data_IF_874559051286
#
_entry.id   IF_874559051286
#
_cell.length_a   1.000
_cell.length_b   1.000
_cell.length_c   1.000
_cell.angle_alpha   90.00
_cell.angle_beta   90.00
_cell.angle_gamma   90.00
#
_symmetry.space_group_name_H-M   'P 1'
#
loop_
_entity.id
_entity.type
_entity.pdbx_description
1 polymer ?
#
# COMPACT_ATOMS: atom_id res chain seq x y z
N UNK A 1 0.38 20.82 26.02
CA UNK A 1 1.50 19.67 25.72
C UNK A 1 2.46 18.91 26.57
N UNK A 2 1.67 17.58 27.14
CA UNK A 2 2.57 16.99 28.41
C UNK A 2 3.57 16.19 27.48
N UNK A 3 4.58 16.35 27.28
CA UNK A 3 6.13 15.52 27.27
C UNK A 3 5.62 14.31 27.65
N UNK A 4 5.47 13.34 27.31
CA UNK A 4 6.07 12.02 27.64
C UNK A 4 7.45 11.89 27.15
N UNK A 5 8.09 11.31 28.71
CA UNK A 5 9.09 11.55 28.48
C UNK A 5 9.70 9.60 27.50
N UNK A 6 9.95 9.42 26.94
CA UNK A 6 11.10 8.33 26.08
C UNK A 6 11.39 7.58 27.65
N UNK A 7 11.82 7.99 28.76
CA UNK A 7 11.89 6.84 29.99
C UNK A 7 10.74 5.78 30.02
N UNK A 8 9.62 7.08 30.26
CA UNK A 8 8.34 6.03 30.54
C UNK A 8 7.87 5.47 29.97
N UNK A 9 7.96 5.50 28.19
CA UNK A 9 7.48 4.21 27.60
C UNK A 9 8.18 3.08 27.70
N UNK A 10 9.91 3.52 27.79
CA UNK A 10 10.81 2.40 27.89
C UNK A 10 10.39 1.54 29.56
N UNK A 11 10.09 2.29 30.47
CA UNK A 11 9.72 1.52 31.33
C UNK A 11 8.61 0.39 31.20
N UNK A 12 7.48 1.09 30.79
CA UNK A 12 6.05 0.13 30.77
C UNK A 12 6.73 -1.00 30.11
N UNK A 13 7.52 -0.62 28.84
CA UNK A 13 8.15 -1.89 28.07
C UNK A 13 8.64 -2.60 28.99
N UNK A 14 9.66 -2.44 29.56
CA UNK A 14 10.33 -3.37 30.49
C UNK A 14 9.36 -3.79 31.63
N UNK A 15 8.35 -3.26 32.09
CA UNK A 15 7.56 -3.93 33.16
C UNK A 15 6.64 -5.29 32.47
N UNK A 16 6.37 -4.50 31.32
CA UNK A 16 5.84 -5.80 30.31
C UNK A 16 6.42 -7.11 30.04
N UNK A 17 7.53 -6.84 29.77
CA UNK A 17 8.33 -7.94 29.61
C UNK A 17 8.71 -8.65 30.57
N UNK A 18 8.96 -8.11 32.52
CA UNK A 18 8.72 -8.94 33.20
C UNK A 18 7.91 -9.80 33.47
N UNK A 19 6.62 -9.03 33.33
CA UNK A 19 5.04 -10.04 34.01
C UNK A 19 4.93 -10.60 32.54
N UNK A 20 5.63 -10.86 31.79
CA UNK A 20 5.68 -11.99 30.67
C UNK A 20 6.29 -13.25 31.29
N UNK A 21 7.31 -13.27 31.80
CA UNK A 21 7.93 -14.68 32.53
C UNK A 21 7.18 -15.48 33.23
N UNK A 22 5.86 -14.67 34.01
CA UNK A 22 4.75 -15.78 34.73
C UNK A 22 3.74 -16.30 34.02
N UNK A 23 3.46 -16.06 32.36
CA UNK A 23 2.69 -17.21 31.28
C UNK A 23 3.21 -17.57 30.12
N UNK A 24 3.16 -18.87 30.02
CA UNK A 24 3.65 -19.55 28.88
C UNK A 24 3.41 -19.13 27.63
N UNK A 25 4.08 -17.48 27.47
CA UNK A 25 3.63 -17.48 25.93
C UNK A 25 5.02 -16.94 25.27
N UNK A 26 4.93 -17.57 23.78
CA UNK A 26 5.43 -17.19 23.32
C UNK A 26 6.38 -15.63 22.65
N UNK A 27 7.03 -14.84 22.85
CA UNK A 27 7.35 -13.85 22.53
C UNK A 27 7.98 -13.76 21.12
N UNK A 28 7.38 -12.99 20.41
CA UNK A 28 7.46 -13.01 18.56
C UNK A 28 7.57 -11.27 18.50
N UNK A 29 8.37 -11.21 17.43
CA UNK A 29 9.25 -9.85 17.07
C UNK A 29 9.47 -10.47 15.73
N UNK A 30 9.10 -9.32 14.92
CA UNK A 30 9.71 -8.57 13.43
C UNK A 30 10.36 -7.52 13.33
N UNK A 31 11.42 -7.64 12.76
CA UNK A 31 12.49 -6.64 11.44
C UNK A 31 12.17 -6.73 10.15
N UNK A 32 12.48 -5.09 10.13
CA UNK A 32 12.37 -5.09 8.82
C UNK A 32 13.31 -3.53 8.29
N UNK A 33 13.63 -3.80 7.12
CA UNK A 33 14.64 -2.68 6.17
C UNK A 33 13.74 -2.38 4.79
N UNK A 34 13.33 -1.05 4.28
CA UNK A 34 13.41 -0.94 2.87
C UNK A 34 14.22 0.40 2.67
N UNK A 35 14.80 0.03 1.43
CA UNK A 35 15.80 1.04 0.65
C UNK A 35 14.85 1.81 -0.36
N UNK A 36 14.61 2.76 -0.85
CA UNK A 36 13.77 3.02 -2.23
C UNK A 36 14.88 4.10 -2.68
N UNK A 37 15.57 4.06 -3.69
CA UNK A 37 15.65 5.34 -4.97
C UNK A 37 14.11 5.33 -5.77
N UNK A 38 14.14 6.20 -6.16
CA UNK A 38 13.36 6.41 -7.11
C UNK A 38 13.26 7.65 -8.01
N UNK A 39 14.09 7.68 -9.05
CA UNK A 39 14.67 9.22 -9.93
C UNK A 39 13.50 9.19 -11.42
N UNK A 40 12.55 10.22 -11.08
CA UNK A 40 11.43 10.46 -12.16
C UNK A 40 11.89 11.43 -12.87
N UNK A 41 12.26 11.61 -14.11
CA UNK A 41 12.44 12.11 -15.34
C UNK A 41 10.78 12.53 -16.05
N UNK A 42 10.48 13.70 -15.16
CA UNK A 42 8.80 13.42 -15.85
C UNK A 42 9.10 14.85 -16.73
N UNK A 43 8.46 15.14 -18.46
CA UNK A 43 8.08 16.19 -18.38
C UNK A 43 6.39 16.51 -18.66
N UNK A 44 5.66 15.50 -18.46
CA UNK A 44 4.34 15.73 -18.66
C UNK A 44 3.65 16.80 -17.31
N UNK A 45 2.76 17.03 -18.05
CA UNK A 45 1.95 18.31 -16.89
C UNK A 45 1.26 17.28 -16.15
N UNK A 46 1.36 16.15 -15.81
CA UNK A 46 0.34 14.95 -15.15
C UNK A 46 1.37 14.65 -13.95
N UNK A 47 2.41 14.74 -13.95
CA UNK A 47 3.99 14.46 -13.21
C UNK A 47 4.98 15.63 -13.04
N UNK A 48 5.94 15.66 -12.14
CA UNK A 48 7.13 16.20 -11.67
C UNK A 48 8.01 15.50 -12.21
N UNK A 49 9.18 16.24 -12.80
CA UNK A 49 10.78 15.39 -11.66
C UNK A 49 11.08 15.52 -10.19
N UNK A 50 10.95 14.30 -10.04
CA UNK A 50 11.27 14.02 -8.19
C UNK A 50 12.82 13.02 -7.91
N UNK A 51 13.53 13.27 -7.25
CA UNK A 51 14.05 12.12 -6.98
C UNK A 51 13.91 11.89 -5.23
N UNK A 52 13.43 10.52 -4.85
CA UNK A 52 12.94 9.88 -3.56
C UNK A 52 14.25 9.22 -3.14
N UNK A 53 14.72 8.94 -2.63
CA UNK A 53 15.82 8.51 -1.98
C UNK A 53 15.66 8.47 -0.31
N UNK A 54 15.96 7.27 0.08
CA UNK A 54 15.19 7.20 1.87
C UNK A 54 15.55 5.50 2.22
N UNK A 55 15.89 5.50 3.39
CA UNK A 55 15.85 4.20 3.80
C UNK A 55 15.08 4.07 4.98
N UNK A 56 14.65 3.26 5.12
CA UNK A 56 13.32 3.05 6.18
C UNK A 56 13.67 1.37 7.63
N UNK A 57 13.66 1.87 8.68
CA UNK A 57 13.81 0.15 9.12
C UNK A 57 12.69 0.13 10.32
N UNK A 58 12.43 -0.88 10.31
CA UNK A 58 11.15 -1.38 11.22
C UNK A 58 11.49 -2.35 12.47
N UNK A 59 10.75 -2.28 13.47
CA UNK A 59 10.96 -3.38 14.32
C UNK A 59 9.26 -3.25 15.30
N UNK A 60 9.19 -4.62 15.57
CA UNK A 60 7.96 -4.61 16.25
C UNK A 60 7.75 -6.10 17.61
N UNK A 61 7.65 -6.08 18.38
CA UNK A 61 7.76 -7.32 19.63
C UNK A 61 6.29 -7.39 19.60
N UNK A 62 5.75 -8.71 20.54
CA UNK A 62 4.67 -8.96 20.74
C UNK A 62 4.48 -10.17 21.47
N UNK A 63 3.68 -10.44 21.48
CA UNK A 63 3.37 -12.01 22.26
C UNK A 63 2.13 -12.64 21.79
N UNK A 64 2.71 -13.83 21.48
CA UNK A 64 1.27 -14.88 20.97
C UNK A 64 0.44 -15.17 22.33
N UNK A 65 -1.00 -14.94 22.29
CA UNK A 65 -1.93 -15.63 23.23
C UNK A 65 -2.42 -16.82 22.91
N UNK A 66 -2.67 -17.31 21.83
CA UNK A 66 -2.79 -18.82 21.06
C UNK A 66 -2.18 -18.90 19.97
N UNK A 67 -2.43 -19.97 19.27
CA UNK A 67 -1.90 -20.21 17.96
C UNK A 67 -2.03 -19.46 16.68
N UNK A 68 -3.20 -18.81 17.24
CA UNK A 68 -3.83 -17.92 16.13
C UNK A 68 -3.43 -16.32 16.32
N UNK A 69 -3.74 -16.05 17.49
CA UNK A 69 -3.93 -14.95 18.17
C UNK A 69 -2.48 -14.18 18.65
N UNK A 70 -2.07 -12.86 18.37
CA UNK A 70 -1.00 -11.88 18.93
C UNK A 70 -1.72 -10.54 18.79
N UNK A 71 -0.96 -9.77 19.56
CA UNK A 71 -0.61 -8.02 20.04
C UNK A 71 0.96 -7.80 19.47
N UNK A 72 0.93 -7.32 18.69
CA UNK A 72 2.04 -6.75 18.14
C UNK A 72 2.37 -5.18 18.83
N UNK A 73 3.27 -4.31 19.45
CA UNK A 73 3.67 -3.34 18.84
C UNK A 73 5.08 -2.81 18.66
N UNK A 74 5.37 -1.28 18.11
CA UNK A 74 6.33 -1.35 17.59
C UNK A 74 6.37 0.00 16.65
N UNK A 75 7.28 0.06 15.49
CA UNK A 75 7.13 1.20 14.83
C UNK A 75 8.21 0.91 13.50
N UNK A 76 8.12 2.46 12.81
CA UNK A 76 9.24 2.37 11.78
C UNK A 76 10.01 3.84 11.65
N UNK A 77 11.25 4.06 11.03
CA UNK A 77 11.32 5.26 10.99
C UNK A 77 12.30 5.32 9.58
N UNK A 78 11.52 6.41 8.96
CA UNK A 78 12.40 6.93 7.71
C UNK A 78 13.38 7.65 8.20
N UNK A 79 14.51 7.53 7.07
CA UNK A 79 14.75 8.83 6.78
C UNK A 79 15.09 9.18 5.34
N UNK A 80 14.92 10.16 4.77
CA UNK A 80 15.90 10.82 3.52
C UNK A 80 16.93 10.68 3.13
N UNK A 81 17.59 10.67 2.41
CA UNK A 81 19.22 10.73 1.94
C UNK A 81 18.72 12.15 0.94
N UNK A 82 20.24 12.45 1.05
CA UNK A 82 20.87 14.15 0.43
C UNK A 82 21.75 14.64 1.05
N UNK A 83 22.42 15.85 0.64
CA UNK A 83 23.17 16.82 1.12
C UNK A 83 22.81 17.26 2.41
N UNK A 84 21.09 17.32 2.90
CA UNK A 84 20.73 17.28 4.14
C UNK A 84 19.55 16.53 4.49
N UNK A 85 20.29 15.24 5.15
CA UNK A 85 18.92 14.09 5.23
C UNK A 85 18.29 14.58 6.32
N UNK A 86 17.04 14.57 5.82
CA UNK A 86 15.37 14.61 6.11
C UNK A 86 15.28 13.28 7.32
N UNK A 87 14.60 13.48 8.72
CA UNK A 87 14.29 12.63 9.23
C UNK A 87 12.87 12.79 9.39
N UNK A 88 12.24 11.60 9.45
CA UNK A 88 10.59 11.99 9.58
C UNK A 88 10.38 11.30 10.88
N UNK A 89 9.46 11.37 11.41
CA UNK A 89 8.90 11.39 13.12
C UNK A 89 8.95 9.50 12.86
N UNK A 90 9.06 9.13 13.49
CA UNK A 90 8.39 7.56 13.69
C UNK A 90 7.12 7.37 13.72
N UNK A 91 7.03 6.59 13.26
CA UNK A 91 5.25 5.73 12.82
C UNK A 91 5.19 4.80 13.55
N UNK A 92 4.58 4.91 14.27
CA UNK A 92 4.22 3.62 15.77
C UNK A 92 3.22 2.44 15.01
N UNK A 93 3.17 1.46 15.44
CA UNK A 93 2.47 0.04 15.16
C UNK A 93 2.05 0.20 16.61
N UNK A 94 1.20 -0.89 16.55
CA UNK A 94 0.09 -0.99 17.81
C UNK A 94 -1.23 -1.99 17.29
N UNK A 95 -1.34 -3.43 17.06
CA UNK A 95 -2.32 -3.94 16.52
C UNK A 95 -2.80 -5.21 17.19
N UNK A 96 -3.60 -5.42 16.75
CA UNK A 96 -4.04 -7.20 17.40
C UNK A 96 -3.82 -7.47 16.06
N UNK A 97 -3.94 -9.39 16.08
CA UNK A 97 -3.55 -9.93 14.63
C UNK A 97 -4.14 -11.30 15.28
N UNK A 98 -5.48 -11.85 13.89
CA UNK A 98 -5.77 -12.96 14.44
C UNK A 98 -5.72 -13.72 12.44
N UNK A 99 -4.76 -14.97 12.75
CA UNK A 99 -4.56 -15.59 11.62
C UNK A 99 -4.79 -17.27 11.41
N UNK A 100 -5.44 -17.50 10.62
CA UNK A 100 -5.43 -18.73 10.50
C UNK A 100 -6.01 -19.20 9.19
N UNK A 101 -6.04 -20.20 8.58
CA UNK A 101 -5.91 -20.83 7.04
C UNK A 101 -7.02 -19.98 6.54
N UNK A 102 -8.29 -19.39 6.83
CA UNK A 102 -9.09 -18.95 6.48
C UNK A 102 -8.85 -17.16 6.77
N UNK A 103 -8.75 -17.05 7.54
CA UNK A 103 -8.77 -15.17 7.92
C UNK A 103 -7.73 -15.16 8.93
N UNK A 104 -7.00 -13.77 8.08
CA UNK A 104 -6.07 -12.95 8.66
C UNK A 104 -6.83 -11.77 8.55
N UNK A 105 -6.90 -11.07 10.14
CA UNK A 105 -7.61 -10.41 10.42
C UNK A 105 -6.70 -8.89 10.97
N UNK A 106 -6.95 -8.15 10.87
CA UNK A 106 -5.89 -6.79 11.68
C UNK A 106 -6.61 -5.60 12.39
N UNK A 107 -6.34 -5.52 13.22
CA UNK A 107 -6.94 -4.57 13.84
C UNK A 107 -6.06 -3.50 14.78
N UNK A 108 -6.09 -2.04 14.49
CA UNK A 108 -5.16 -0.97 15.23
C UNK A 108 -4.47 -0.15 14.00
N UNK A 109 -3.05 0.07 14.95
CA UNK A 109 -2.01 0.32 13.51
C UNK A 109 -1.06 -0.36 13.28
N UNK A 110 -1.01 -1.21 12.18
CA UNK A 110 -0.31 -1.98 11.35
C UNK A 110 -0.08 -1.52 9.84
N UNK A 111 1.37 -2.41 9.85
CA UNK A 111 2.02 -2.24 8.55
C UNK A 111 1.01 -2.33 7.22
N UNK A 112 1.42 -1.86 6.21
CA UNK A 112 1.18 -2.55 4.58
C UNK A 112 2.34 -3.04 4.50
N UNK A 113 1.84 -4.32 4.72
CA UNK A 113 2.85 -5.10 3.46
C UNK A 113 2.90 -5.50 2.15
N UNK A 114 1.42 -5.31 2.16
CA UNK A 114 1.38 -5.14 0.37
C UNK A 114 -0.14 -4.24 -0.03
N UNK A 115 0.23 -3.74 -0.91
CA UNK A 115 -1.05 -2.39 -1.31
C UNK A 115 -2.83 -3.17 -1.71
N UNK A 116 -3.49 -2.60 -0.98
CA UNK A 116 -4.97 -3.45 -1.37
C UNK A 116 -5.21 -3.16 -2.43
N UNK A 117 -4.84 -1.72 -2.86
CA UNK A 117 -5.68 -1.40 -4.29
C UNK A 117 -4.32 -0.75 -5.48
N UNK A 118 -4.80 -1.16 -6.38
CA UNK A 118 -3.75 -0.67 -7.63
C UNK A 118 -3.53 0.87 -7.52
N UNK A 119 -2.66 1.06 -8.25
CA UNK A 119 -1.86 2.36 -8.53
C UNK A 119 -3.26 3.43 -8.70
N UNK A 120 -3.81 3.16 -10.08
CA UNK A 120 -4.88 4.08 -10.05
C UNK A 120 -5.98 4.03 -9.16
N UNK A 121 -6.00 3.62 -7.83
CA UNK A 121 -6.68 4.07 -7.18
C UNK A 121 -6.03 4.67 -5.66
N UNK A 122 -4.34 4.16 -5.48
CA UNK A 122 -3.83 4.49 -4.79
C UNK A 122 -2.16 4.44 -4.70
N UNK A 123 -1.40 5.09 -5.21
CA UNK A 123 0.05 5.72 -5.18
C UNK A 123 0.77 5.08 -4.48
N UNK A 124 1.98 4.22 -5.02
CA UNK A 124 3.17 3.84 -4.56
C UNK A 124 4.02 5.28 -3.54
N UNK A 125 3.53 6.54 -3.62
CA UNK A 125 4.32 7.15 -3.13
C UNK A 125 3.79 7.34 -1.77
N UNK A 126 1.77 7.09 -1.94
CA UNK A 126 1.53 7.07 -0.20
C UNK A 126 2.05 5.70 0.44
N UNK A 127 2.20 4.81 0.24
CA UNK A 127 2.78 3.91 0.94
C UNK A 127 4.15 4.03 1.37
N UNK A 128 5.19 5.13 0.81
CA UNK A 128 6.16 5.49 1.35
C UNK A 128 6.29 6.29 2.25
N UNK A 129 5.55 7.21 2.46
CA UNK A 129 4.87 8.04 3.27
C UNK A 129 4.21 8.13 4.66
N UNK A 130 3.12 6.87 3.67
CA UNK A 130 2.32 6.67 5.31
C UNK A 130 2.37 4.65 5.75
N UNK A 131 3.46 4.25 6.16
CA UNK A 131 3.50 2.97 5.63
C UNK A 131 2.60 1.73 6.63
N UNK A 132 1.54 2.05 7.06
CA UNK A 132 0.46 1.73 7.82
C UNK A 132 -0.88 2.48 7.67
N UNK A 133 -1.51 1.08 7.96
CA UNK A 133 -3.19 1.16 8.22
C UNK A 133 -3.52 1.60 9.12
N UNK A 134 -4.72 2.25 9.88
CA UNK A 134 -4.42 2.84 11.34
C UNK A 134 -6.22 2.45 11.06
N UNK A 135 -6.87 1.34 11.44
CA UNK A 135 -8.30 0.83 11.39
C UNK A 135 -8.33 -0.91 11.72
N UNK A 136 -8.65 -1.84 10.48
CA UNK A 136 -8.97 -2.75 10.07
C UNK A 136 -8.83 -3.40 8.90
N UNK A 137 -8.44 -4.27 8.91
CA UNK A 137 -8.10 -5.42 7.56
C UNK A 137 -8.40 -6.91 7.83
N UNK A 138 -9.37 -7.70 7.07
CA UNK A 138 -9.08 -8.96 7.09
C UNK A 138 -9.45 -9.50 5.60
N UNK A 139 -8.65 -10.29 5.34
CA UNK A 139 -8.45 -11.19 4.27
C UNK A 139 -8.42 -12.29 4.41
N UNK A 140 -9.82 -12.78 3.60
CA UNK A 140 -10.05 -14.40 3.27
C UNK A 140 -9.43 -15.00 2.55
N UNK A 141 -9.09 -15.91 3.15
CA UNK A 141 -8.51 -16.70 2.00
C UNK A 141 -9.39 -18.17 1.29
N UNK A 142 -9.73 -18.61 0.20
CA UNK A 142 -10.24 -19.68 0.06
C UNK A 142 -10.00 -20.79 -1.10
N UNK A 143 -10.16 -21.52 -1.37
CA UNK A 143 -9.70 -22.91 -2.52
C UNK A 143 -9.23 -21.94 -3.72
N UNK A 144 -10.23 -21.15 -3.46
CA UNK A 144 -9.75 -20.16 -5.28
C UNK A 144 -9.28 -19.16 -5.63
N UNK A 145 -8.80 -18.58 -4.43
CA UNK A 145 -8.20 -17.32 -4.12
C UNK A 145 -8.20 -16.16 -2.95
N UNK A 146 -8.60 -15.30 -2.90
CA UNK A 146 -8.52 -13.91 -1.37
C UNK A 146 -9.35 -13.43 -1.45
N UNK A 147 -9.96 -12.68 -0.67
CA UNK A 147 -10.78 -11.44 -0.71
C UNK A 147 -10.65 -10.35 0.64
N UNK A 148 -10.11 -9.14 0.12
CA UNK A 148 -10.10 -8.17 1.43
C UNK A 148 -10.61 -7.20 1.50
N UNK A 149 -10.80 -6.70 2.72
CA UNK A 149 -11.95 -5.91 3.28
C UNK A 149 -10.65 -4.92 4.36
N UNK A 150 -11.15 -3.59 3.96
CA UNK A 150 -9.90 -2.39 4.67
C UNK A 150 -10.89 -1.68 5.08
N UNK A 151 -11.08 -1.23 6.35
CA UNK A 151 -10.96 0.38 6.62
C UNK A 151 -9.92 0.88 6.98
N UNK A 152 -9.51 1.76 6.45
CA UNK A 152 -8.25 2.53 7.08
C UNK A 152 -8.81 3.99 7.99
N UNK A 153 -8.81 4.77 9.03
CA UNK A 153 -8.76 5.52 9.34
C UNK A 153 -7.77 6.61 9.27
N UNK A 154 -7.90 8.01 8.96
CA UNK A 154 -6.66 8.72 8.23
C UNK A 154 -6.52 10.20 9.39
N UNK A 155 -7.95 10.71 9.78
CA UNK A 155 -7.67 11.62 11.09
C UNK A 155 -9.10 11.52 11.25
N UNK A 156 -8.61 12.10 13.03
CA UNK A 156 -10.33 12.03 13.58
C UNK A 156 -10.78 13.72 13.51
N UNK A 157 -12.12 14.13 13.73
CA UNK A 157 -12.81 14.98 13.72
C UNK A 157 -12.05 15.84 15.44
N UNK A 158 -11.15 16.81 15.26
CA UNK A 158 -9.75 17.63 16.09
C UNK A 158 -10.34 19.32 15.71
N UNK A 159 -10.24 19.72 16.90
CA UNK A 159 -9.61 21.53 16.42
C UNK A 159 -8.39 21.87 15.33
N UNK A 160 -8.80 21.92 14.25
CA UNK A 160 -8.16 22.17 12.74
C UNK A 160 -8.14 20.71 12.01
N UNK A 161 -8.69 19.75 12.23
CA UNK A 161 -8.20 18.54 11.31
C UNK A 161 -9.98 17.77 11.42
N UNK A 162 -10.03 17.80 10.00
CA UNK A 162 -11.14 16.95 9.71
C UNK A 162 -11.20 15.34 9.26
N UNK A 163 -12.58 14.76 9.76
CA UNK A 163 -12.38 13.02 9.25
C UNK A 163 -12.10 13.24 7.74
N UNK A 164 -11.01 11.79 8.17
CA UNK A 164 -10.65 11.13 6.31
C UNK A 164 -10.61 10.16 6.56
N UNK A 165 -11.58 9.16 6.26
CA UNK A 165 -11.36 7.56 6.39
C UNK A 165 -11.23 7.37 4.66
N UNK A 166 -10.86 5.62 4.30
CA UNK A 166 -10.89 4.83 3.45
C UNK A 166 -11.40 3.85 3.71
N UNK A 167 -12.59 3.09 2.91
CA UNK A 167 -13.01 1.77 2.93
C UNK A 167 -13.04 1.10 1.42
N UNK A 168 -13.15 -0.13 1.32
CA UNK A 168 -13.01 -0.73 0.35
C UNK A 168 -12.91 -2.37 0.77
N UNK A 169 -12.89 -3.01 -0.60
CA UNK A 169 -12.53 -4.18 -0.96
C UNK A 169 -11.87 -4.59 -2.25
N UNK A 170 -10.85 -5.60 -1.92
CA UNK A 170 -10.57 -6.24 -3.26
C UNK A 170 -9.90 -7.45 -3.07
N UNK A 171 -10.25 -8.23 -4.09
CA UNK A 171 -9.61 -9.52 -4.12
C UNK A 171 -9.18 -10.42 -5.56
N UNK A 172 -9.03 -11.45 -5.82
CA UNK A 172 -8.96 -12.28 -6.63
C UNK A 172 -9.25 -13.38 -6.61
N UNK A 173 -9.78 -14.27 -7.87
CA UNK A 173 -11.01 -15.24 -7.64
C UNK A 173 -10.19 -16.39 -8.97
N UNK A 174 -9.33 -17.62 -8.87
CA UNK A 174 -8.92 -18.22 -9.45
C UNK A 174 -10.00 -19.28 -10.44
N UNK A 175 -9.65 -19.50 -11.60
CA UNK A 175 -10.81 -20.85 -12.13
C UNK A 175 -9.41 -21.47 -12.84
N UNK A 176 -8.69 -22.42 -11.76
CA UNK A 176 -7.39 -22.99 -12.99
C UNK A 176 -6.35 -21.90 -13.60
N UNK A 177 -6.18 -22.06 -14.98
CA UNK A 177 -5.35 -20.69 -15.18
C UNK A 177 -6.19 -19.13 -15.79
N UNK A 178 -7.38 -19.14 -15.12
CA UNK A 178 -8.13 -17.80 -15.73
C UNK A 178 -8.44 -17.54 -13.77
N UNK A 179 -8.58 -15.98 -14.16
CA UNK A 179 -8.86 -15.20 -12.94
C UNK A 179 -9.56 -14.13 -13.31
N UNK A 180 -9.96 -13.45 -12.21
CA UNK A 180 -11.30 -12.27 -11.68
C UNK A 180 -10.59 -11.71 -10.98
N UNK A 181 -10.16 -10.26 -10.60
CA UNK A 181 -9.69 -9.66 -9.66
C UNK A 181 -10.92 -8.79 -9.98
N UNK A 182 -11.48 -8.15 -8.53
CA UNK A 182 -12.39 -7.20 -8.59
C UNK A 182 -11.76 -6.31 -7.55
N UNK A 183 -12.19 -4.92 -7.12
CA UNK A 183 -11.71 -3.96 -6.39
C UNK A 183 -13.26 -2.86 -6.25
N UNK A 184 -13.27 -2.50 -5.16
CA UNK A 184 -13.61 -0.90 -4.77
C UNK A 184 -13.28 -0.69 -4.10
N UNK A 185 -13.27 1.17 -3.77
CA UNK A 185 -12.05 1.87 -3.21
C UNK A 185 -13.32 3.09 -2.73
N UNK A 186 -13.55 3.27 -1.60
CA UNK A 186 -14.32 4.63 -1.21
C UNK A 186 -13.57 5.58 0.00
N UNK A 187 -13.31 6.61 -0.59
CA UNK A 187 -12.78 7.95 0.42
C UNK A 187 -13.50 8.83 0.65
N UNK A 188 -14.05 8.57 1.97
CA UNK A 188 -14.35 9.75 2.63
C UNK A 188 -13.15 11.19 3.20
N UNK A 189 -13.89 12.70 2.78
CA UNK A 189 -12.87 13.72 3.37
C UNK A 189 -14.22 14.90 3.87
N UNK A 190 -14.12 14.79 5.00
CA UNK A 190 -14.90 15.76 5.61
C UNK A 190 -13.96 17.27 5.41
N UNK A 191 -14.06 18.10 4.66
CA UNK A 191 -13.29 19.62 4.38
C UNK A 191 -13.73 20.65 4.97
N UNK A 192 -14.82 20.46 5.74
CA UNK A 192 -15.25 21.94 6.67
C UNK A 192 -14.70 22.27 8.33
N UNK A 193 -14.40 23.38 8.23
CA UNK A 193 -14.40 23.43 9.62
C UNK A 193 -15.58 23.57 10.45
N UNK A 194 -15.63 23.36 11.83
CA UNK A 194 -16.86 22.98 12.63
C UNK A 194 -18.26 24.11 12.55
N UNK A 195 -19.05 23.27 11.79
CA UNK A 195 -19.96 24.15 11.36
C UNK A 195 -20.15 24.47 9.92
N UNK A 196 -19.36 24.27 8.63
CA UNK A 196 -19.36 24.59 7.47
C UNK A 196 -19.24 22.74 6.77
N UNK A 197 -20.47 22.40 6.26
CA UNK A 197 -20.46 20.97 5.63
C UNK A 197 -20.36 21.59 4.37
N UNK A 198 -18.53 20.76 4.49
CA UNK A 198 -18.37 20.56 2.99
C UNK A 198 -17.33 19.10 2.97
N UNK A 199 -17.99 18.25 1.81
CA UNK A 199 -17.63 16.75 1.86
C UNK A 199 -16.78 16.45 0.67
N UNK A 200 -15.75 15.85 0.82
CA UNK A 200 -14.98 15.46 -1.10
C UNK A 200 -15.36 13.91 -0.63
N UNK A 201 -16.41 13.56 -1.34
CA UNK A 201 -16.37 12.05 -1.42
C UNK A 201 -15.83 11.59 -2.65
N UNK A 202 -14.92 10.55 -2.95
CA UNK A 202 -14.34 9.72 -3.77
C UNK A 202 -14.08 8.72 -3.80
N UNK A 203 -14.08 7.95 -5.06
CA UNK A 203 -14.37 6.18 -5.08
C UNK A 203 -14.15 5.85 -6.42
N UNK A 204 -13.77 4.44 -6.27
CA UNK A 204 -13.82 3.45 -7.57
C UNK A 204 -14.11 2.31 -7.55
N UNK A 205 -14.13 1.57 -8.69
CA UNK A 205 -15.07 0.20 -8.75
C UNK A 205 -14.15 -0.28 -10.19
N UNK A 206 -13.76 -1.66 -10.09
CA UNK A 206 -13.29 -2.27 -11.33
C UNK A 206 -13.06 -3.74 -10.98
N UNK A 207 -12.83 -4.56 -12.56
CA UNK A 207 -13.15 -5.49 -12.71
C UNK A 207 -12.17 -6.28 -13.57
N UNK A 208 -11.01 -6.90 -13.68
CA UNK A 208 -10.45 -7.70 -14.61
C UNK A 208 -10.88 -8.45 -14.59
N UNK A 209 -10.82 -9.37 -15.72
CA UNK A 209 -10.59 -10.94 -16.04
C UNK A 209 -9.28 -11.39 -16.69
N UNK A 210 -8.26 -12.46 -16.32
CA UNK A 210 -7.29 -12.78 -17.21
C UNK A 210 -6.96 -14.08 -16.79
N UNK A 211 -5.73 -14.35 -17.43
CA UNK A 211 -4.56 -15.63 -17.39
C UNK A 211 -3.39 -15.32 -17.07
N UNK A 212 -3.25 -16.60 -16.18
CA UNK A 212 -2.23 -16.79 -15.86
C UNK A 212 -1.19 -18.42 -16.27
N UNK A 213 -0.10 -18.09 -16.32
CA UNK A 213 0.66 -19.73 -16.01
C UNK A 213 1.95 -19.32 -15.46
N UNK A 214 1.87 -20.46 -14.19
CA UNK A 214 3.50 -20.99 -13.19
C UNK A 214 4.20 -21.83 -13.77
N UNK A 215 5.66 -21.41 -13.75
CA UNK A 215 6.39 -22.53 -13.71
C UNK A 215 6.23 -23.17 -15.35
N UNK A 216 6.19 -22.70 -16.31
CA UNK A 216 5.93 -23.22 -17.20
C UNK A 216 7.41 -23.41 -18.29
N UNK A 217 7.61 -22.41 -19.37
CA UNK A 217 9.05 -22.24 -19.79
C UNK A 217 9.21 -20.34 -19.23
N UNK A 218 8.02 -19.93 -18.70
CA UNK A 218 8.49 -18.94 -17.87
C UNK A 218 8.21 -19.32 -16.51
N UNK A 219 8.91 -18.34 -15.47
CA UNK A 219 8.06 -18.49 -13.96
C UNK A 219 6.79 -18.36 -13.64
N UNK A 220 6.64 -17.18 -14.31
CA UNK A 220 5.38 -16.47 -14.05
C UNK A 220 5.21 -15.54 -15.61
N UNK A 221 3.86 -15.55 -15.97
CA UNK A 221 2.85 -15.27 -16.69
C UNK A 221 1.78 -14.77 -16.36
N UNK A 222 1.37 -13.18 -16.66
CA UNK A 222 0.03 -13.11 -16.44
C UNK A 222 -0.16 -11.84 -17.32
N UNK A 223 -1.56 -12.19 -17.36
CA UNK A 223 -2.23 -10.81 -18.84
C UNK A 223 -3.84 -10.77 -18.05
N UNK A 224 -4.54 -9.95 -17.77
CA UNK A 224 -5.46 -8.99 -17.52
C UNK A 224 -5.94 -8.14 -18.43
N UNK A 225 -7.38 -7.97 -18.59
CA UNK A 225 -8.22 -6.65 -18.89
C UNK A 225 -9.27 -6.55 -18.38
N UNK A 226 -10.27 -5.21 -18.29
CA UNK A 226 -10.92 -4.94 -17.32
C UNK A 226 -11.11 -3.63 -17.82
N UNK A 227 -11.75 -3.07 -16.44
CA UNK A 227 -12.13 -1.59 -16.69
C UNK A 227 -12.11 -1.16 -15.02
N UNK A 228 -12.01 0.06 -15.05
CA UNK A 228 -11.96 0.96 -13.58
C UNK A 228 -12.79 2.20 -14.37
N UNK A 229 -14.03 2.17 -13.24
CA UNK A 229 -15.17 3.06 -12.86
C UNK A 229 -14.57 4.41 -11.63
N UNK A 230 -14.56 5.51 -11.60
CA UNK A 230 -14.25 6.26 -10.52
C UNK A 230 -14.91 7.19 -10.43
N UNK A 231 -15.27 8.09 -9.20
CA UNK A 231 -15.92 9.76 -8.93
C UNK A 231 -15.10 10.02 -8.10
N UNK A 232 -15.55 11.36 -8.14
CA UNK A 232 -15.10 12.17 -7.80
C UNK A 232 -16.08 13.65 -7.44
N UNK A 233 -16.48 13.81 -6.28
CA UNK A 233 -17.15 14.74 -5.53
C UNK A 233 -16.53 15.50 -4.69
N UNK A 234 -16.99 17.06 -4.58
CA UNK A 234 -16.10 18.05 -3.71
C UNK A 234 -17.30 19.13 -3.54
N UNK A 235 -18.20 19.59 -2.70
CA UNK A 235 -19.08 20.18 -2.19
C UNK A 235 -18.57 21.60 -2.28
N UNK A 236 -16.72 21.67 -2.17
CA UNK A 236 -16.57 23.27 -1.76
C UNK A 236 -16.38 23.51 -3.45
N UNK A 237 -16.48 23.14 -4.44
CA UNK A 237 -16.01 23.87 -5.97
C UNK A 237 -17.07 23.22 -6.70
N UNK A 238 -17.80 24.26 -6.54
CA UNK A 238 -19.10 25.02 -6.91
C UNK A 238 -18.80 25.03 -8.60
N UNK A 239 -17.68 24.70 -9.13
CA UNK A 239 -17.33 25.08 -10.93
C UNK A 239 -17.26 23.28 -11.23
N UNK A 240 -17.46 22.68 -10.29
CA UNK A 240 -17.48 20.91 -11.00
C UNK A 240 -18.77 21.18 -11.11
N UNK A 241 -19.52 20.39 -11.83
CA UNK A 241 -20.88 19.47 -11.99
C UNK A 241 -20.70 18.25 -11.39
N UNK A 242 -20.45 17.86 -9.92
CA UNK A 242 -20.30 17.10 -9.49
C UNK A 242 -21.60 16.08 -9.75
N UNK A 243 -21.56 14.33 -9.49
CA UNK A 243 -20.22 14.17 -9.15
C UNK A 243 -19.00 13.82 -10.54
N UNK A 244 -17.90 14.40 -11.07
CA UNK A 244 -17.25 13.92 -12.37
C UNK A 244 -16.92 12.72 -11.72
N UNK A 245 -17.20 11.93 -12.92
CA UNK A 245 -17.45 10.18 -13.46
C UNK A 245 -16.71 9.70 -14.50
N UNK A 246 -15.30 9.21 -14.42
CA UNK A 246 -14.52 8.50 -15.43
C UNK A 246 -14.94 7.03 -15.38
N UNK A 247 -14.89 6.57 -16.76
CA UNK A 247 -14.69 5.10 -16.96
C UNK A 247 -13.27 4.92 -17.99
N UNK A 248 -12.48 4.06 -17.92
CA UNK A 248 -11.70 3.60 -18.56
C UNK A 248 -11.44 2.00 -18.28
N UNK A 249 -10.82 1.49 -19.80
CA UNK A 249 -9.92 0.41 -19.96
C UNK A 249 -8.92 0.01 -18.83
N UNK A 250 -8.43 -0.76 -18.31
CA UNK A 250 -7.56 -1.19 -17.51
C UNK A 250 -6.93 -2.89 -17.76
N UNK A 251 -5.60 -2.71 -18.37
CA UNK A 251 -4.65 -3.86 -18.59
C UNK A 251 -3.65 -4.02 -17.96
N UNK A 252 -3.36 -4.99 -17.66
CA UNK A 252 -1.80 -5.65 -17.13
C UNK A 252 -1.40 -6.43 -17.62
N UNK A 253 0.41 -6.85 -17.76
CA UNK A 253 0.84 -7.90 -18.49
C UNK A 253 2.32 -8.10 -17.31
N UNK A 254 2.25 -8.87 -17.37
CA UNK A 254 3.10 -9.43 -16.26
C UNK A 254 4.38 -10.53 -16.91
N UNK A 255 5.63 -11.12 -16.79
CA UNK A 255 6.19 -11.98 -17.34
C UNK A 255 7.92 -12.12 -16.99
N UNK A 256 7.88 -13.39 -16.11
CA UNK A 256 9.30 -13.38 -15.43
C UNK A 256 9.97 -15.01 -15.65
N UNK A 257 11.16 -14.60 -16.52
CA UNK A 257 12.42 -15.56 -16.31
C UNK A 257 13.41 -15.16 -15.60
N UNK A 258 13.52 -16.48 -14.63
CA UNK A 258 14.66 -16.35 -13.50
C UNK A 258 14.67 -15.17 -12.74
N UNK A 259 16.14 -14.25 -12.89
CA UNK A 259 15.55 -12.74 -12.21
C UNK A 259 15.68 -11.11 -13.62
N UNK A 260 15.06 -12.11 -14.55
CA UNK A 260 14.38 -10.78 -15.35
C UNK A 260 13.03 -11.05 -15.48
N UNK A 261 12.52 -9.70 -15.37
CA UNK A 261 11.13 -9.05 -15.73
C UNK A 261 10.17 -8.67 -16.07
N UNK A 262 9.39 -8.34 -16.79
CA UNK A 262 8.58 -7.14 -17.18
C UNK A 262 6.80 -7.16 -16.97
N UNK A 263 6.78 -5.72 -16.60
CA UNK A 263 5.92 -5.36 -16.22
C UNK A 263 4.85 -4.31 -17.16
N UNK A 264 3.76 -4.33 -17.63
CA UNK A 264 3.13 -3.47 -17.94
C UNK A 264 1.55 -3.17 -17.89
N UNK A 265 1.30 -1.98 -17.88
CA UNK A 265 0.00 -1.69 -17.75
C UNK A 265 -0.81 -0.71 -18.46
N UNK A 266 -1.68 -0.40 -19.09
CA UNK A 266 -2.65 0.04 -20.33
C UNK A 266 -3.50 0.48 -19.80
N UNK A 267 -3.83 1.80 -19.70
CA UNK A 267 -4.99 2.20 -19.26
C UNK A 267 -5.44 3.55 -20.44
N UNK A 268 -6.84 3.47 -20.88
CA UNK A 268 -7.05 4.10 -21.90
C UNK A 268 -8.48 4.32 -21.81
N UNK A 269 -9.22 5.39 -21.99
CA UNK A 269 -10.29 6.11 -21.65
C UNK A 269 -10.90 7.33 -20.84
N UNK A 270 -11.81 7.75 -19.88
CA UNK A 270 -11.49 8.76 -18.92
C UNK A 270 -10.50 9.14 -18.17
N UNK A 271 -9.94 10.42 -18.03
CA UNK A 271 -9.06 10.26 -16.52
C UNK A 271 -9.57 10.55 -15.90
N UNK A 272 -8.85 9.60 -14.30
CA UNK A 272 -9.41 10.01 -12.96
C UNK A 272 -8.82 11.30 -12.28
N UNK A 273 -10.06 11.41 -11.32
CA UNK A 273 -9.72 12.81 -10.23
C UNK A 273 -9.42 12.24 -9.25
N UNK A 274 -8.93 11.63 -8.94
CA UNK A 274 -8.81 10.36 -7.68
C UNK A 274 -7.47 11.25 -6.92
N UNK A 275 -7.54 11.95 -5.63
CA UNK A 275 -6.83 12.78 -4.69
C UNK A 275 -5.47 11.64 -4.64
N UNK A 276 -5.69 10.27 -4.50
CA UNK A 276 -4.90 9.37 -4.08
C UNK A 276 -4.41 8.39 -5.04
N UNK A 277 -4.98 8.66 -6.23
CA UNK A 277 -4.53 7.98 -7.17
C UNK A 277 -3.18 8.32 -7.65
N UNK A 278 -2.74 7.51 -8.53
CA UNK A 278 -1.13 7.90 -9.25
C UNK A 278 -1.89 9.55 -10.36
N UNK A 279 -0.75 10.51 -9.91
CA UNK A 279 -1.68 11.45 -11.07
C UNK A 279 -1.61 11.09 -12.36
N UNK A 280 -0.66 10.25 -13.25
CA UNK A 280 -0.46 9.67 -14.41
C UNK A 280 -1.83 9.26 -15.14
N UNK A 281 -2.63 8.85 -14.55
CA UNK A 281 -3.64 8.59 -14.82
C UNK A 281 -5.04 9.68 -15.11
N UNK A 282 -4.79 10.61 -14.83
CA UNK A 282 -5.58 11.85 -15.19
C UNK A 282 -5.67 12.03 -16.85
N UNK A 283 -4.55 11.98 -17.25
CA UNK A 283 -4.34 11.51 -18.89
C UNK A 283 -5.54 11.18 -19.34
N UNK A 284 -5.95 10.28 -18.89
CA UNK A 284 -6.89 9.48 -19.78
C UNK A 284 -6.32 8.19 -20.75
N UNK A 285 -5.20 8.20 -21.26
CA UNK A 285 -4.39 7.40 -22.21
C UNK A 285 -2.72 7.39 -21.38
N UNK A 286 -2.29 6.24 -20.87
CA UNK A 286 -1.13 5.96 -19.82
C UNK A 286 -1.24 4.21 -20.44
N UNK A 287 0.36 4.49 -20.62
CA UNK A 287 0.70 3.41 -20.75
C UNK A 287 2.22 3.32 -20.18
N UNK A 288 2.29 2.36 -19.44
CA UNK A 288 3.76 2.09 -18.57
C UNK A 288 4.29 0.87 -18.55
N UNK A 289 5.63 0.39 -18.70
CA UNK A 289 6.53 -0.55 -19.03
C UNK A 289 8.04 -0.78 -18.23
N UNK A 290 7.87 -1.72 -17.24
CA UNK A 290 8.49 -1.64 -16.58
C UNK A 290 9.51 -2.63 -16.86
N UNK A 291 11.11 -2.54 -16.97
CA UNK A 291 11.94 -3.62 -17.16
C UNK A 291 12.60 -4.09 -16.04
N UNK A 292 12.17 -5.24 -14.99
CA UNK A 292 12.60 -5.57 -13.79
C UNK A 292 13.88 -6.05 -13.93
N UNK A 293 15.31 -6.05 -13.49
CA UNK A 293 16.21 -7.20 -12.73
C UNK A 293 16.05 -7.77 -11.37
N UNK A 294 15.97 -8.47 -10.55
CA UNK A 294 15.68 -9.09 -9.50
C UNK A 294 17.19 -9.45 -9.17
N UNK A 295 17.97 -8.78 -8.43
CA UNK A 295 19.27 -9.31 -8.07
C UNK A 295 19.48 -9.96 -7.24
N UNK A 296 18.36 -9.94 -6.31
CA UNK A 296 17.96 -11.13 -5.05
C UNK A 296 16.49 -11.22 -4.62
N UNK A 297 16.12 -12.19 -5.04
CA UNK A 297 14.47 -12.50 -4.89
C UNK A 297 14.20 -14.17 -3.93
N UNK A 298 14.30 -13.50 -2.43
CA UNK A 298 14.25 -14.90 -1.64
C UNK A 298 12.85 -14.51 -0.43
N UNK A 299 12.69 -15.55 -0.29
CA UNK A 299 11.24 -14.74 1.21
C UNK A 299 11.32 -14.25 2.11
N UNK A 300 12.98 -13.90 2.36
CA UNK A 300 13.23 -12.89 3.47
C UNK A 300 14.09 -11.31 2.68
N UNK A 301 14.50 -11.40 1.72
CA UNK A 301 15.24 -10.70 1.20
C UNK A 301 14.98 -10.26 -0.34
N UNK A 302 14.27 -9.31 -0.52
CA UNK A 302 14.06 -8.84 -2.39
C UNK A 302 14.97 -7.74 -2.49
N UNK A 303 16.04 -7.92 -3.63
CA UNK A 303 16.76 -6.29 -3.96
C UNK A 303 16.15 -6.37 -5.58
N UNK A 304 15.71 -5.39 -6.40
CA UNK A 304 15.29 -5.31 -7.39
C UNK A 304 15.82 -3.76 -7.96
N UNK A 305 16.18 -4.02 -9.34
CA UNK A 305 16.39 -2.30 -10.35
C UNK A 305 15.37 -2.46 -11.33
N UNK A 306 14.23 -1.26 -11.25
CA UNK A 306 13.50 -1.25 -12.33
C UNK A 306 13.32 -0.22 -13.53
N UNK A 307 13.71 -0.65 -14.83
CA UNK A 307 13.42 0.77 -15.73
C UNK A 307 12.34 1.06 -16.04
N UNK A 308 11.20 2.08 -15.61
CA UNK A 308 10.02 2.60 -15.83
C UNK A 308 10.08 3.45 -17.22
N UNK A 309 9.16 3.13 -18.44
CA UNK A 309 8.68 3.67 -19.35
C UNK A 309 7.50 4.29 -19.09
N UNK A 310 7.35 5.77 -19.25
CA UNK A 310 5.73 5.97 -18.95
C UNK A 310 5.56 6.52 -20.82
N UNK A 311 4.55 6.37 -21.10
CA UNK A 311 3.55 6.96 -21.84
C UNK A 311 2.59 7.57 -21.47
N UNK A 312 2.03 9.41 -21.86
CA UNK A 312 1.68 9.94 -20.99
C UNK A 312 0.93 10.90 -22.07
N UNK A 313 -0.28 10.71 -22.76
CA UNK A 313 -0.94 11.24 -23.72
C UNK A 313 0.47 12.52 -24.96
N UNK A 314 0.69 11.00 -25.41
CA UNK A 314 1.51 11.58 -26.57
C UNK A 314 3.64 11.87 -26.11
N UNK A 315 3.66 11.58 -24.95
CA UNK A 315 5.11 11.55 -24.86
C UNK A 315 5.15 10.76 -23.50
N UNK A 316 7.02 10.59 -23.97
CA UNK A 316 7.52 9.53 -23.78
C UNK A 316 8.30 10.35 -22.20
N UNK A 317 7.82 9.84 -21.43
CA UNK A 317 8.79 9.89 -19.51
C UNK A 317 9.79 8.41 -19.27
N UNK A 318 10.35 9.04 -18.32
CA UNK A 318 11.02 7.26 -17.81
C UNK A 318 11.13 7.56 -16.34
N UNK A 319 11.33 6.68 -15.31
CA UNK A 319 11.68 6.53 -13.84
C UNK A 319 12.44 5.43 -13.82
N UNK A 320 13.81 5.50 -12.81
CA UNK A 320 14.59 4.48 -12.48
C UNK A 320 14.33 3.90 -11.28
N UNK A 321 14.21 2.99 -10.77
CA UNK A 321 13.91 2.56 -9.08
C UNK A 321 14.71 1.15 -8.75
N UNK A 322 14.99 1.75 -7.55
CA UNK A 322 16.24 0.53 -7.13
C UNK A 322 15.46 0.33 -5.83
N UNK A 323 14.75 -1.01 -5.25
CA UNK A 323 14.29 -1.44 -4.38
C UNK A 323 15.16 -2.66 -3.50
N UNK A 324 15.51 -2.20 -2.10
CA UNK A 324 15.96 -3.55 -1.52
C UNK A 324 14.81 -3.41 0.08
N UNK A 325 13.98 -4.47 0.07
CA UNK A 325 13.67 -4.97 0.98
C UNK A 325 14.07 -6.52 1.61
N UNK A 326 14.22 -6.52 2.92
CA UNK A 326 14.30 -7.20 3.98
C UNK A 326 13.55 -7.38 5.18
N UNK A 327 12.92 -8.82 5.43
CA UNK A 327 11.80 -9.11 6.46
C UNK A 327 12.33 -10.36 6.98
N UNK A 328 12.52 -10.23 8.53
CA UNK A 328 12.95 -10.76 9.50
C UNK A 328 11.72 -11.01 10.55
N UNK A 329 11.81 -12.47 10.99
CA UNK A 329 10.38 -12.59 12.19
C UNK A 329 11.18 -13.68 12.52
N UNK A 330 10.89 -14.18 13.92
CA UNK A 330 10.94 -15.13 14.84
C UNK A 330 10.27 -15.00 16.09
N UNK A 331 10.54 -15.96 16.74
CA UNK A 331 9.63 -16.50 18.07
C UNK A 331 10.95 -16.17 19.33
N UNK A 332 10.72 -16.26 20.07
CA UNK A 332 11.25 -16.13 21.79
C UNK A 332 10.61 -17.08 22.47
N UNK A 333 10.97 -18.37 23.24
CA UNK A 333 10.10 -18.85 24.10
C UNK A 333 10.56 -20.43 23.68
N UNK A 334 10.42 -21.30 25.21
CA UNK A 334 10.59 -22.91 25.27
C UNK A 334 10.41 -23.42 24.54
#
# INVERSE_FOLDING_TARGET
>A
MTRFSFRSIFATSILCITLLNAFSQDVIWKAGFDFIADNREFTTYYGYPETILGSRVSAEIGFQIDTNQAILEGGSYLVEHGEKMFAHEPVLTMYYQYKNNFLNFQAGCFPIEKATFPKVLYTDSLIYYRPNYQGARAVFTHNLGEQTILFDWHTQVRAGYCEKFIAGISGITHFKNFFITDMFYYRHHAEGERGKKSVADNGGWGLNAGFELKNTWFDSLSVSTGFVNTWYANSKDTTIVSPLRSLASYSTFYIQKKCIGLDAIYYVGEGTHLPWGDPLYRCGNYARIDGILYALNTPNVEASFRWCMHYVDGVWDNSQQIYIRARLNGKMGK
#
